data_IF_503575426850
#
_entry.id   IF_503575426850
#
_cell.length_a   1.000
_cell.length_b   1.000
_cell.length_c   1.000
_cell.angle_alpha   90.00
_cell.angle_beta   90.00
_cell.angle_gamma   90.00
#
_symmetry.space_group_name_H-M   'P 1'
#
loop_
_entity.id
_entity.type
_entity.pdbx_description
1 polymer ?
#
# COMPACT_ATOMS: atom_id res chain seq x y z
N UNK A 1 -11.22 2.93 -2.02
CA UNK A 1 -10.47 1.51 -1.97
C UNK A 1 -9.14 1.75 -2.20
N UNK A 2 -8.77 2.57 -3.28
CA UNK A 2 -7.23 2.25 -3.34
C UNK A 2 -6.14 2.81 -2.91
N UNK A 3 -6.48 4.27 -2.38
CA UNK A 3 -5.53 4.93 -1.48
C UNK A 3 -6.11 6.13 -1.03
N UNK A 4 -5.95 6.82 -0.17
CA UNK A 4 -6.32 7.64 1.11
C UNK A 4 -5.17 8.76 1.37
N UNK A 5 -5.35 10.18 1.58
CA UNK A 5 -4.86 10.84 1.48
C UNK A 5 -3.35 10.65 2.62
N UNK A 6 -3.98 10.04 3.97
CA UNK A 6 -2.97 9.35 4.99
C UNK A 6 -2.32 8.27 4.72
N UNK A 7 -2.80 7.11 3.79
CA UNK A 7 -2.05 6.47 2.97
C UNK A 7 -1.18 6.61 2.29
N UNK A 8 -1.16 7.98 1.82
CA UNK A 8 -0.36 8.40 0.73
C UNK A 8 1.02 8.77 1.72
N UNK A 9 0.35 9.64 2.66
CA UNK A 9 1.77 9.89 3.88
C UNK A 9 2.45 8.76 4.32
N UNK A 10 1.48 8.15 4.72
CA UNK A 10 2.48 6.50 5.37
C UNK A 10 3.49 5.94 3.79
N UNK A 11 3.30 5.67 2.85
CA UNK A 11 4.11 4.99 1.84
C UNK A 11 4.94 5.90 1.27
N UNK A 12 4.80 7.31 1.23
CA UNK A 12 5.64 8.19 1.04
C UNK A 12 7.01 8.40 2.20
N UNK A 13 6.40 8.54 3.51
CA UNK A 13 7.02 8.35 4.78
C UNK A 13 8.10 6.74 4.36
N UNK A 14 7.53 6.01 4.13
CA UNK A 14 8.33 4.37 3.96
C UNK A 14 9.07 4.43 2.58
N UNK A 15 8.85 4.71 1.63
CA UNK A 15 9.99 4.82 0.56
C UNK A 15 11.15 6.19 1.10
N UNK A 16 10.74 7.18 1.70
CA UNK A 16 12.05 7.98 2.15
C UNK A 16 12.58 7.51 2.82
N UNK A 17 12.58 7.09 4.58
CA UNK A 17 12.92 6.69 5.56
C UNK A 17 13.98 5.60 5.36
N UNK A 18 13.34 4.60 4.15
CA UNK A 18 14.46 3.29 3.92
C UNK A 18 14.47 3.14 2.48
N UNK A 19 14.91 4.86 1.92
CA UNK A 19 14.96 4.24 0.76
C UNK A 19 15.05 3.74 -0.13
N UNK A 20 14.21 3.37 -0.31
CA UNK A 20 12.74 2.01 -0.96
C UNK A 20 12.13 2.46 -1.87
N UNK A 21 12.30 2.39 -3.81
CA UNK A 21 11.64 2.79 -4.53
C UNK A 21 9.81 2.36 -4.82
N UNK A 22 9.49 1.42 -3.76
CA UNK A 22 8.55 1.14 -3.81
C UNK A 22 8.03 0.64 -2.44
N UNK A 23 7.04 0.98 -1.89
CA UNK A 23 6.04 0.83 -0.73
C UNK A 23 5.15 -0.19 -0.51
N UNK A 24 4.85 -1.03 0.43
CA UNK A 24 3.48 -1.62 0.24
C UNK A 24 3.13 -0.95 1.88
N UNK A 25 1.62 -0.42 2.01
CA UNK A 25 0.85 -0.70 3.40
C UNK A 25 -0.38 -1.34 3.06
N UNK A 26 -0.65 -1.83 4.29
CA UNK A 26 -2.12 -2.76 4.57
C UNK A 26 -3.30 -1.62 4.03
N UNK A 27 -3.91 -1.80 3.11
CA UNK A 27 -5.30 -1.31 3.02
C UNK A 27 -6.19 -1.39 4.33
N UNK A 28 -6.39 -2.20 5.12
CA UNK A 28 -7.56 -2.15 6.28
C UNK A 28 -6.76 -1.24 7.52
N UNK A 29 -7.92 0.33 7.74
CA UNK A 29 -8.02 0.99 8.44
C UNK A 29 -9.22 1.51 8.86
N UNK A 30 -9.17 1.69 10.04
CA UNK A 30 -9.99 2.56 10.84
C UNK A 30 -9.71 4.44 11.14
N UNK A 31 -9.71 4.53 10.14
CA UNK A 31 -8.83 6.43 10.36
C UNK A 31 -9.86 7.25 11.28
N UNK A 32 -9.18 8.14 11.51
CA UNK A 32 -9.66 9.85 12.09
C UNK A 32 -8.95 10.67 10.86
N UNK A 33 -10.34 11.60 10.63
CA UNK A 33 -10.24 12.52 9.38
C UNK A 33 -9.75 13.41 10.24
N UNK A 34 -8.65 14.17 9.68
CA UNK A 34 -7.98 15.43 10.18
C UNK A 34 -7.94 16.52 8.84
N UNK A 35 -8.72 17.59 9.66
CA UNK A 35 -8.66 18.72 8.48
C UNK A 35 -7.53 19.67 8.19
N UNK A 36 -7.78 20.14 7.06
CA UNK A 36 -6.81 21.04 6.84
C UNK A 36 -6.56 22.39 8.21
N UNK A 37 -5.31 22.27 8.20
CA UNK A 37 -4.50 23.16 9.64
C UNK A 37 -4.57 22.49 10.85
N UNK A 38 -5.46 21.34 10.84
CA UNK A 38 -5.07 20.64 12.32
C UNK A 38 -3.60 20.20 12.35
N UNK A 39 -3.54 20.13 13.76
CA UNK A 39 -2.14 19.19 14.02
C UNK A 39 -2.23 17.77 14.03
N UNK A 40 -1.14 17.05 13.85
CA UNK A 40 -1.19 15.38 13.63
C UNK A 40 -0.57 15.14 14.77
N UNK A 41 -1.38 14.08 15.47
CA UNK A 41 -0.61 14.20 16.94
C UNK A 41 -0.44 12.51 17.04
N UNK A 42 0.46 12.38 18.03
CA UNK A 42 0.43 10.70 18.06
C UNK A 42 -0.66 9.50 17.84
N UNK A 43 -1.38 10.21 18.48
CA UNK A 43 -2.53 9.37 18.58
C UNK A 43 -3.74 9.03 17.18
N UNK A 44 -3.43 9.83 16.15
CA UNK A 44 -3.82 9.86 15.17
C UNK A 44 -2.67 9.01 14.32
N UNK A 45 -1.48 9.02 14.69
CA UNK A 45 -0.81 8.07 14.11
C UNK A 45 -0.89 6.31 14.73
N UNK A 46 -1.14 6.25 15.73
CA UNK A 46 -1.85 5.12 16.23
C UNK A 46 -3.08 4.83 15.87
N UNK A 47 -4.00 5.48 15.38
CA UNK A 47 -4.81 5.18 14.93
C UNK A 47 -5.06 4.42 13.51
N UNK A 48 -3.98 4.93 12.75
CA UNK A 48 -4.09 4.95 11.44
C UNK A 48 -2.68 3.67 11.23
N UNK A 49 -1.92 3.27 12.37
CA UNK A 49 -0.67 2.26 12.25
C UNK A 49 -0.87 1.55 12.63
N UNK A 50 -1.60 1.32 14.45
CA UNK A 50 -1.31 0.37 15.30
C UNK A 50 -2.85 -0.78 15.40
N UNK A 51 -2.60 -1.51 14.09
CA UNK A 51 -3.97 -1.67 14.31
C UNK A 51 -3.51 -3.68 13.95
N UNK A 52 -2.33 -4.37 13.15
CA UNK A 52 -2.43 -6.03 12.97
C UNK A 52 -1.04 -5.89 13.32
N UNK A 53 0.36 -5.00 12.51
CA UNK A 53 1.52 -5.52 12.59
C UNK A 53 2.09 -4.11 12.63
N UNK A 54 3.01 -4.24 13.18
CA UNK A 54 3.84 -2.76 14.18
C UNK A 54 5.39 -2.58 13.73
N UNK A 55 5.47 -3.34 12.99
CA UNK A 55 7.01 -3.34 12.24
C UNK A 55 7.55 -3.34 10.56
N UNK A 56 8.01 -2.28 10.62
CA UNK A 56 8.91 -1.72 9.68
C UNK A 56 9.45 -3.37 8.36
N UNK A 57 9.70 -3.36 7.41
CA UNK A 57 9.93 -4.55 6.96
C UNK A 57 10.57 -3.78 5.60
N UNK A 58 11.90 -4.65 5.10
CA UNK A 58 12.66 -3.70 4.14
C UNK A 58 12.91 -5.24 3.59
N UNK A 59 12.41 -5.90 2.00
CA UNK A 59 12.20 -6.78 1.66
C UNK A 59 12.67 -7.10 0.08
N UNK A 60 13.71 -7.66 -0.64
CA UNK A 60 13.59 -7.39 -2.06
C UNK A 60 13.14 -8.58 -2.34
N UNK A 61 12.86 -8.35 -3.49
CA UNK A 61 11.20 -9.03 -4.28
C UNK A 61 11.52 -8.77 -5.81
N UNK A 62 11.28 -9.63 -6.25
CA UNK A 62 11.24 -9.96 -7.80
C UNK A 62 9.73 -9.61 -8.28
N UNK A 63 10.21 -9.19 -9.24
CA UNK A 63 8.98 -8.37 -10.09
C UNK A 63 7.40 -8.89 -10.29
N UNK A 64 7.61 -10.50 -10.94
CA UNK A 64 6.80 -11.52 -10.34
C UNK A 64 5.97 -11.44 -8.91
N UNK A 65 6.87 -11.52 -7.92
CA UNK A 65 6.26 -11.66 -6.36
C UNK A 65 5.39 -10.45 -6.39
N UNK A 66 5.75 -9.38 -6.81
CA UNK A 66 5.33 -8.27 -6.35
C UNK A 66 3.74 -7.99 -7.15
N UNK A 67 3.72 -8.53 -8.56
CA UNK A 67 2.21 -9.50 -9.42
C UNK A 67 2.08 -9.86 -8.37
N UNK A 68 1.93 -11.43 -8.04
CA UNK A 68 1.67 -11.97 -6.99
C UNK A 68 0.65 -11.80 -5.66
N UNK A 69 1.66 -10.65 -4.96
CA UNK A 69 1.00 -9.92 -4.19
C UNK A 69 -0.25 -9.44 -4.59
N UNK A 70 -0.08 -8.44 -5.60
CA UNK A 70 -1.29 -7.60 -5.96
C UNK A 70 -2.04 -8.86 -6.48
N UNK A 71 -2.56 -9.62 -7.06
CA UNK A 71 -3.15 -10.48 -8.00
C UNK A 71 -4.27 -11.16 -6.64
N UNK A 72 -3.09 -11.11 -5.46
CA UNK A 72 -3.67 -12.18 -4.58
C UNK A 72 -4.27 -11.32 -3.52
N UNK A 73 -4.14 -10.15 -3.36
CA UNK A 73 -4.96 -9.13 -2.70
C UNK A 73 -6.32 -8.85 -3.67
N UNK A 74 -6.24 -8.50 -4.54
CA UNK A 74 -7.59 -8.33 -5.40
C UNK A 74 -8.21 -9.40 -5.72
N UNK A 75 -8.01 -11.16 -5.57
CA UNK A 75 -8.76 -11.83 -5.39
C UNK A 75 -9.82 -12.07 -4.38
N UNK A 76 -8.86 -11.72 -3.14
CA UNK A 76 -10.03 -11.25 -2.05
C UNK A 76 -10.98 -10.19 -1.88
N UNK A 77 -10.69 -9.43 -2.96
CA UNK A 77 -11.76 -8.50 -3.08
C UNK A 77 -12.90 -8.85 -4.34
N UNK A 78 -12.28 -8.87 -5.30
CA UNK A 78 -13.40 -9.23 -6.63
C UNK A 78 -13.11 -10.91 -7.22
N UNK A 79 -13.04 -11.47 -6.37
CA UNK A 79 -13.67 -13.22 -6.40
C UNK A 79 -14.78 -13.00 -6.58
N UNK A 80 -15.44 -13.72 -7.97
CA UNK A 80 -17.05 -14.14 -8.39
C UNK A 80 -17.70 -14.92 -7.15
N UNK A 81 -17.07 -15.75 -6.89
CA UNK A 81 -17.18 -16.48 -5.52
C UNK A 81 -17.50 -15.48 -4.47
N UNK A 82 -18.61 -15.20 -3.31
CA UNK A 82 -18.36 -14.55 -2.29
C UNK A 82 -17.56 -15.05 -1.30
N UNK A 83 -17.75 -16.30 -1.01
CA UNK A 83 -17.23 -17.29 0.23
C UNK A 83 -15.85 -17.33 -0.43
N UNK A 84 -15.41 -16.49 -0.94
CA UNK A 84 -13.52 -16.22 -0.92
C UNK A 84 -13.22 -15.12 -1.02
N UNK A 85 -14.12 -14.02 -1.05
CA UNK A 85 -14.48 -12.13 -0.47
C UNK A 85 -13.46 -12.31 0.61
N UNK A 86 -12.65 -12.23 1.21
CA UNK A 86 -12.34 -12.07 2.65
C UNK A 86 -12.37 -10.51 2.87
N UNK A 87 -12.63 -9.66 1.77
CA UNK A 87 -12.92 -8.41 2.18
C UNK A 87 -11.79 -7.34 2.48
N UNK A 88 -11.94 -6.56 3.06
CA UNK A 88 -10.78 -5.27 2.86
C UNK A 88 -10.52 -4.67 1.62
N UNK A 89 -9.13 -3.69 2.24
CA UNK A 89 -9.23 -2.94 1.03
C UNK A 89 -7.59 -3.50 -0.02
N UNK A 90 -8.04 -2.78 -1.04
CA UNK A 90 -6.59 -2.99 -1.67
C UNK A 90 -5.43 -2.24 -0.85
N UNK A 91 -4.06 -3.17 -0.89
CA UNK A 91 -2.67 -2.65 -0.77
C UNK A 91 -3.00 -1.53 -1.36
N UNK A 92 -1.98 -0.21 -0.08
CA UNK A 92 -1.33 0.83 -0.91
C UNK A 92 -0.45 0.55 -1.09
N UNK A 93 0.32 1.22 -2.33
CA UNK A 93 1.12 1.17 -3.17
C UNK A 93 1.69 2.53 -3.34
N UNK A 94 2.95 2.50 -2.79
CA UNK A 94 4.19 3.66 -3.31
C UNK A 94 4.96 3.56 -4.34
N UNK A 95 5.50 4.23 -5.25
CA UNK A 95 6.15 4.10 -6.21
C UNK A 95 5.97 3.35 -7.68
N UNK A 96 4.81 2.71 -7.46
CA UNK A 96 4.52 1.95 -8.38
C UNK A 96 3.26 2.20 -9.12
N UNK A 97 2.79 2.66 -10.17
CA UNK A 97 2.18 2.58 -11.36
C UNK A 97 1.40 1.20 -11.94
N UNK A 98 0.36 1.05 -11.44
CA UNK A 98 -0.32 -0.58 -11.93
C UNK A 98 -2.12 -0.19 -12.68
N UNK A 99 -1.93 -0.76 -13.69
CA UNK A 99 -3.76 -1.25 -14.43
C UNK A 99 -4.24 -2.51 -13.37
N UNK A 100 -5.47 -2.25 -13.15
CA UNK A 100 -6.10 -3.35 -12.40
C UNK A 100 -7.41 -3.62 -13.65
N UNK A 101 -7.85 -4.55 -13.64
CA UNK A 101 -9.36 -4.94 -14.38
C UNK A 101 -10.05 -6.22 -13.29
N UNK A 102 -10.64 -5.53 -12.13
CA UNK A 102 -11.46 -6.00 -11.02
C UNK A 102 -12.00 -7.37 -11.77
N UNK A 103 -12.66 -7.48 -13.67
CA UNK A 103 -13.51 -8.47 -13.35
C UNK A 103 -12.74 -9.65 -14.28
N UNK A 104 -11.62 -9.31 -14.14
CA UNK A 104 -10.44 -10.03 -15.34
C UNK A 104 -10.27 -11.66 -14.22
N UNK A 105 -10.34 -12.56 -14.47
CA UNK A 105 -9.44 -13.82 -14.36
C UNK A 105 -8.57 -13.66 -12.78
N UNK A 106 -8.54 -14.14 -11.47
CA UNK A 106 -7.16 -13.89 -10.90
C UNK A 106 -6.41 -14.84 -11.47
N UNK A 107 -4.99 -14.36 -11.03
CA UNK A 107 -3.84 -14.03 -11.93
C UNK A 107 -3.53 -13.36 -12.68
N UNK A 108 -4.62 -12.53 -13.40
CA UNK A 108 -4.79 -11.74 -14.58
C UNK A 108 -5.47 -10.35 -14.66
N UNK A 109 -5.75 -9.76 -13.57
CA UNK A 109 -5.82 -8.93 -13.46
C UNK A 109 -5.22 -7.89 -13.09
N UNK A 110 -4.06 -7.76 -12.84
CA UNK A 110 -3.07 -6.81 -13.08
C UNK A 110 -2.30 -6.91 -14.34
N UNK A 111 -2.67 -5.86 -14.97
CA UNK A 111 -2.35 -6.41 -16.59
C UNK A 111 -0.99 -5.04 -16.81
N UNK A 112 -0.40 -4.31 -15.90
CA UNK A 112 0.55 -3.41 -16.07
C UNK A 112 1.12 -2.91 -14.91
N UNK A 113 2.43 -2.90 -14.86
CA UNK A 113 3.11 -2.22 -13.77
C UNK A 113 4.39 -1.21 -14.49
N UNK A 114 4.59 -0.58 -13.69
CA UNK A 114 5.50 0.47 -14.03
C UNK A 114 6.33 1.26 -12.87
N UNK A 115 7.46 1.31 -12.60
CA UNK A 115 8.28 2.09 -12.04
C UNK A 115 8.78 3.28 -12.48
N UNK A 116 8.68 4.59 -12.55
CA UNK A 116 9.15 5.77 -12.88
C UNK A 116 8.88 5.81 -14.17
N UNK A 117 7.96 5.29 -14.72
CA UNK A 117 7.23 5.15 -16.50
C UNK A 117 8.07 4.00 -17.21
N UNK A 118 8.79 3.14 -16.39
CA UNK A 118 9.30 1.63 -17.38
C UNK A 118 8.83 0.51 -16.84
N UNK A 119 8.64 -0.25 -17.63
CA UNK A 119 7.83 -1.47 -16.62
C UNK A 119 9.08 -2.31 -16.13
N UNK A 120 7.85 -2.48 -15.10
CA UNK A 120 8.66 -3.98 -13.83
C UNK A 120 8.54 -5.18 -14.93
N UNK A 121 10.31 -5.77 -14.67
CA UNK A 121 10.97 -6.80 -15.25
C UNK A 121 10.50 -7.72 -14.01
N UNK A 122 9.98 -9.19 -14.49
CA UNK A 122 9.19 -9.99 -13.64
C UNK A 122 10.16 -11.05 -12.64
N UNK A 123 11.60 -10.59 -13.74
CA UNK A 123 12.94 -11.78 -13.18
C UNK A 123 13.63 -10.29 -11.95
N UNK A 124 14.04 -9.36 -12.72
CA UNK A 124 14.43 -7.92 -11.77
C UNK A 124 14.09 -7.92 -10.21
N UNK A 125 15.26 -8.00 -9.08
CA UNK A 125 14.86 -7.69 -8.08
C UNK A 125 14.31 -6.30 -7.42
N UNK A 126 13.72 -5.71 -6.70
CA UNK A 126 13.22 -4.18 -6.30
C UNK A 126 13.12 -4.38 -4.99
N UNK A 127 14.07 -3.10 -4.00
CA UNK A 127 13.61 -3.05 -2.94
C UNK A 127 12.47 -2.64 -2.90
N UNK A 128 11.37 -3.27 -1.62
CA UNK A 128 10.05 -2.57 -0.62
C UNK A 128 10.07 -2.99 0.43
N UNK A 129 9.70 -1.52 0.87
CA UNK A 129 9.71 -1.56 1.63
C UNK A 129 8.31 -1.95 2.51
N UNK A 130 7.63 -1.94 3.72
CA UNK A 130 6.45 -2.07 4.15
C UNK A 130 6.68 -2.97 5.51
N UNK A 131 4.94 -2.71 5.63
CA UNK A 131 4.93 -2.65 7.13
C UNK A 131 3.53 -3.84 7.81
N UNK A 132 3.46 -5.05 6.36
CA UNK A 132 2.00 -6.18 6.45
C UNK A 132 3.45 -7.05 6.25
N UNK A 133 4.24 -8.35 7.13
CA UNK A 133 5.37 -8.99 6.72
C UNK A 133 4.25 -9.89 5.91
N UNK A 134 4.58 -10.22 4.80
CA UNK A 134 4.06 -11.24 3.74
C UNK A 134 4.24 -13.31 4.52
N UNK A 135 5.60 -13.12 5.04
CA UNK A 135 6.38 -14.18 5.88
C UNK A 135 6.23 -14.26 7.19
N UNK A 136 6.23 -15.16 7.28
CA UNK A 136 5.87 -15.48 9.01
C UNK A 136 7.60 -15.22 9.28
N UNK A 137 8.76 -15.61 8.95
CA UNK A 137 9.91 -15.25 9.22
C UNK A 137 10.37 -13.50 9.35
N UNK A 138 9.66 -12.86 8.36
CA UNK A 138 9.27 -10.93 8.72
C UNK A 138 8.84 -10.69 9.67
N UNK A 139 7.52 -11.89 10.17
CA UNK A 139 6.76 -11.26 11.68
C UNK A 139 7.41 -11.39 12.78
N UNK A 140 8.11 -12.82 12.76
CA UNK A 140 8.95 -12.85 13.64
C UNK A 140 10.89 -11.92 14.28
N UNK A 141 11.26 -11.87 12.99
CA UNK A 141 12.34 -10.82 12.52
C UNK A 141 11.91 -9.33 13.74
N UNK A 142 11.17 -8.84 14.20
CA UNK A 142 10.86 -7.28 14.69
C UNK A 142 11.45 -6.54 13.57
N UNK A 143 11.91 -5.29 14.60
CA UNK A 143 12.21 -4.23 14.05
C UNK A 143 11.71 -2.69 14.41
N UNK A 144 11.74 -1.54 13.80
CA UNK A 144 11.23 -0.60 13.89
C UNK A 144 9.86 -0.83 14.15
N UNK A 145 9.08 0.24 14.91
CA UNK A 145 7.11 0.46 14.65
C UNK A 145 7.18 1.49 13.63
N UNK A 146 5.81 1.11 12.90
CA UNK A 146 5.59 1.59 11.81
C UNK A 146 5.35 3.37 11.95
N UNK A 147 4.65 3.53 13.50
CA UNK A 147 4.10 4.94 13.85
C UNK A 147 5.43 5.42 14.05
N UNK A 148 6.87 5.39 14.98
CA UNK A 148 7.71 5.79 15.23
C UNK A 148 8.60 6.13 13.70
N UNK A 149 8.79 5.06 12.67
CA UNK A 149 8.95 5.96 11.62
C UNK A 149 8.50 7.33 11.16
N UNK A 150 6.91 6.90 10.64
CA UNK A 150 5.97 8.10 10.34
C UNK A 150 6.16 9.15 11.08
N UNK A 151 5.98 9.25 12.35
CA UNK A 151 6.46 10.34 13.33
C UNK A 151 7.82 10.98 12.91
N UNK A 152 8.49 10.14 12.97
CA UNK A 152 10.22 11.00 12.56
C UNK A 152 10.03 11.46 11.43
N UNK A 153 9.14 11.05 10.45
CA UNK A 153 9.05 11.45 8.80
C UNK A 153 8.14 12.88 9.06
N UNK A 154 7.45 13.06 9.82
CA UNK A 154 6.42 14.13 10.24
C UNK A 154 7.46 15.19 10.74
N UNK A 155 7.78 14.77 11.92
CA UNK A 155 9.24 15.74 12.51
C UNK A 155 10.12 16.35 11.63
N UNK A 156 10.57 15.94 10.63
CA UNK A 156 11.29 16.29 9.53
C UNK A 156 10.50 17.36 8.48
N UNK A 157 9.61 16.93 7.91
CA UNK A 157 8.72 17.81 7.18
C UNK A 157 8.33 18.84 7.98
N UNK A 158 8.10 19.18 9.20
CA UNK A 158 7.23 20.13 10.12
C UNK A 158 5.20 20.21 9.96
N UNK A 159 5.41 20.49 8.21
CA UNK A 159 3.86 20.60 7.34
C UNK A 159 3.70 19.71 6.55
N UNK A 160 2.71 19.02 6.65
CA UNK A 160 2.20 17.89 5.78
C UNK A 160 1.53 18.92 4.26
N UNK A 161 1.14 18.65 3.35
CA UNK A 161 0.15 18.89 2.14
C UNK A 161 -0.09 17.69 1.79
N UNK A 162 -1.15 17.60 1.45
CA UNK A 162 -2.01 16.64 0.50
C UNK A 162 -1.20 16.46 -0.67
N UNK A 163 -0.76 15.22 -1.07
CA UNK A 163 -0.11 15.09 -2.50
C UNK A 163 -0.73 14.36 -3.18
N UNK A 164 -1.05 14.30 -4.42
CA UNK A 164 -1.39 13.59 -5.72
C UNK A 164 -1.52 11.67 -5.05
N UNK A 165 -2.49 11.46 -4.80
CA UNK A 165 -2.89 9.99 -4.64
C UNK A 165 -2.32 8.99 -5.81
N UNK A 166 -1.23 7.53 -5.32
CA UNK A 166 -0.97 6.98 -6.22
C UNK A 166 -2.18 5.95 -6.55
N UNK A 167 -2.65 6.14 -7.54
CA UNK A 167 -4.01 5.44 -7.62
C UNK A 167 -3.85 4.34 -8.60
N UNK A 168 -4.14 2.77 -8.70
CA UNK A 168 -4.31 2.12 -9.85
C UNK A 168 -4.86 2.80 -11.07
N UNK A 169 -5.07 2.53 -12.04
CA UNK A 169 -5.54 2.70 -13.39
C UNK A 169 -6.46 1.78 -13.46
N UNK A 170 -8.37 2.13 -12.99
CA UNK A 170 -9.07 1.02 -13.02
C UNK A 170 -9.67 0.82 -14.47
N UNK A 171 -9.82 -0.47 -15.54
CA UNK A 171 -10.31 -0.58 -16.66
C UNK A 171 -11.36 -1.63 -16.31
N UNK A 172 -12.47 -1.53 -17.15
CA UNK A 172 -13.45 -2.51 -17.46
C UNK A 172 -14.57 -2.57 -16.53
N UNK A 173 -14.81 -1.02 -16.13
CA UNK A 173 -15.94 -0.95 -14.72
C UNK A 173 -16.15 0.33 -14.80
N UNK A 174 -17.38 0.65 -15.14
CA UNK A 174 -18.34 1.88 -15.59
C UNK A 174 -19.52 2.05 -14.52
N UNK A 175 -19.71 2.99 -13.89
CA UNK A 175 -20.61 3.44 -13.13
C UNK A 175 -20.93 2.77 -11.81
N UNK A 176 -19.48 2.15 -11.00
CA UNK A 176 -19.69 1.71 -9.73
C UNK A 176 -18.78 3.04 -8.79
N UNK A 177 -19.81 3.26 -8.14
CA UNK A 177 -19.04 4.19 -7.22
C UNK A 177 -18.12 3.91 -6.23
N UNK A 178 -18.14 2.49 -5.72
CA UNK A 178 -17.84 1.60 -4.86
C UNK A 178 -16.36 1.09 -5.37
N UNK A 179 -16.16 1.50 -6.77
CA UNK A 179 -14.66 0.84 -7.15
C UNK A 179 -13.62 2.00 -7.44
N UNK A 180 -14.51 3.54 -7.76
CA UNK A 180 -13.95 4.75 -8.06
C UNK A 180 -13.10 5.30 -7.24
#
# INVERSE_FOLDING_TARGET
NFNGTFDQLIVDALMREKDAPIAFSPGFRWGTTLLPGQPIRREHLMDQTAISYPFVTVTEMKGETIRTILEDVADNLFNPDPYYQQGGDMVRVGGLAYTIDPHAKAGSRITRMELAGKPIDADRTYKVAGWAPVSEDARKAGGEPIWDLVERHLVREKTIRARPLNRPEIVGVRGNPGIA
#
